data_IF_716282655902
#
_entry.id   IF_716282655902
#
_cell.length_a   1.000
_cell.length_b   1.000
_cell.length_c   1.000
_cell.angle_alpha   90.00
_cell.angle_beta   90.00
_cell.angle_gamma   90.00
#
_symmetry.space_group_name_H-M   'P 1'
#
loop_
_entity.id
_entity.type
_entity.pdbx_description
1 polymer ?
#
# COMPACT_ATOMS: atom_id res chain seq x y z
N UNK A 1 14.61 -8.99 -23.13
CA UNK A 1 13.38 -9.55 -23.23
C UNK A 1 12.86 -9.95 -21.56
N UNK A 2 13.16 -10.48 -20.79
CA UNK A 2 13.23 -11.06 -19.70
C UNK A 2 12.72 -9.58 -18.62
N UNK A 3 12.61 -8.41 -19.05
CA UNK A 3 12.13 -7.44 -18.19
C UNK A 3 10.97 -7.33 -18.77
N UNK A 4 10.37 -7.31 -20.29
CA UNK A 4 8.63 -7.56 -20.24
C UNK A 4 7.92 -8.51 -20.28
N UNK A 5 8.50 -9.89 -19.81
CA UNK A 5 8.08 -11.21 -18.93
C UNK A 5 7.64 -10.78 -17.82
N UNK A 6 8.81 -9.70 -16.60
CA UNK A 6 9.00 -9.44 -15.32
C UNK A 6 7.60 -8.29 -15.61
N UNK A 7 7.51 -7.60 -15.88
CA UNK A 7 6.56 -6.29 -16.29
C UNK A 7 5.27 -6.94 -15.90
N UNK A 8 5.18 -7.77 -17.27
CA UNK A 8 3.87 -8.83 -17.05
C UNK A 8 3.17 -9.09 -16.27
N UNK A 9 4.13 -9.81 -15.30
CA UNK A 9 3.71 -10.93 -14.29
C UNK A 9 3.81 -9.75 -12.84
N UNK A 10 4.33 -8.70 -12.65
CA UNK A 10 4.01 -7.46 -12.19
C UNK A 10 2.42 -6.69 -12.18
N UNK A 11 1.81 -6.78 -13.75
CA UNK A 11 0.22 -6.43 -13.75
C UNK A 11 -0.32 -7.48 -13.56
N UNK A 12 -0.40 -8.59 -13.81
CA UNK A 12 -0.79 -9.94 -13.05
C UNK A 12 -0.90 -9.98 -11.79
N UNK A 13 0.24 -9.76 -10.29
CA UNK A 13 0.43 -9.35 -9.57
C UNK A 13 -1.01 -8.41 -8.72
N UNK A 14 -0.66 -7.31 -9.39
CA UNK A 14 -1.78 -6.25 -9.48
C UNK A 14 -3.02 -6.77 -9.54
N UNK A 15 -3.72 -7.15 -10.39
CA UNK A 15 -4.77 -7.81 -10.47
C UNK A 15 -5.15 -8.42 -9.52
N UNK A 16 -4.79 -9.28 -8.86
CA UNK A 16 -5.31 -10.14 -7.85
C UNK A 16 -5.05 -9.80 -7.05
N UNK A 17 -4.60 -8.48 -6.25
CA UNK A 17 -4.89 -7.63 -4.92
C UNK A 17 -5.74 -6.48 -5.35
N UNK A 18 -6.10 -5.82 -6.56
CA UNK A 18 -7.07 -5.00 -6.90
C UNK A 18 -8.18 -5.84 -6.89
N UNK A 19 -8.38 -6.94 -7.00
CA UNK A 19 -9.93 -7.54 -7.04
C UNK A 19 -10.94 -6.86 -7.83
N UNK A 20 -11.39 -6.64 -9.17
CA UNK A 20 -12.40 -6.30 -10.09
C UNK A 20 -13.61 -6.70 -9.38
N UNK A 21 -14.69 -5.81 -10.09
CA UNK A 21 -16.02 -6.58 -9.57
C UNK A 21 -16.92 -5.51 -11.17
N UNK A 22 -17.86 -5.95 -10.93
CA UNK A 22 -18.99 -5.23 -11.99
C UNK A 22 -19.99 -4.29 -11.51
N UNK A 23 -20.02 -3.58 -11.42
CA UNK A 23 -20.88 -2.38 -10.52
C UNK A 23 -22.11 -2.55 -11.30
N UNK A 24 -22.90 -1.59 -10.24
CA UNK A 24 -24.33 -1.86 -10.74
C UNK A 24 -24.53 -0.86 -11.85
N UNK A 25 -25.52 -1.64 -12.71
CA UNK A 25 -25.71 -0.68 -14.34
C UNK A 25 -26.31 0.59 -14.14
N UNK A 26 -25.34 1.47 -14.21
CA UNK A 26 -26.14 2.81 -15.06
C UNK A 26 -26.99 1.82 -16.40
N UNK A 27 -28.13 3.03 -15.98
CA UNK A 27 -29.32 2.65 -17.40
C UNK A 27 -28.81 3.03 -18.96
N UNK A 28 -27.41 3.39 -18.96
CA UNK A 28 -26.91 3.58 -20.27
C UNK A 28 -25.87 2.35 -20.85
N UNK A 29 -25.47 1.09 -20.13
CA UNK A 29 -24.50 0.06 -20.19
C UNK A 29 -25.02 -0.95 -21.22
N UNK A 30 -24.81 -1.09 -22.60
CA UNK A 30 -25.36 -2.13 -23.11
C UNK A 30 -23.71 -3.46 -22.75
N UNK A 31 -22.79 -2.73 -22.29
CA UNK A 31 -21.82 -4.16 -21.91
C UNK A 31 -21.29 -3.56 -20.40
N UNK A 32 -20.75 -4.69 -19.57
CA UNK A 32 -20.56 -4.74 -18.41
C UNK A 32 -19.24 -4.24 -18.16
N UNK A 33 -18.77 -3.53 -17.49
CA UNK A 33 -17.05 -3.18 -16.86
C UNK A 33 -17.13 -3.61 -16.01
N UNK A 34 -15.63 -3.33 -15.58
CA UNK A 34 -14.83 -3.72 -14.27
C UNK A 34 -14.59 -2.65 -13.64
N UNK A 35 -14.92 -2.34 -12.25
CA UNK A 35 -14.10 -1.19 -11.26
C UNK A 35 -13.35 -2.15 -11.10
N UNK A 36 -12.26 -1.51 -10.23
CA UNK A 36 -11.63 -2.10 -9.05
C UNK A 36 -11.83 -1.85 -8.14
N UNK A 37 -11.26 -2.69 -7.01
CA UNK A 37 -11.96 -2.57 -5.52
C UNK A 37 -11.05 -1.35 -4.76
N UNK A 38 -9.42 -1.73 -4.38
CA UNK A 38 -8.59 -0.38 -4.19
C UNK A 38 -8.05 -0.34 -5.71
N UNK A 39 -8.37 0.97 -5.06
CA UNK A 39 -7.14 2.09 -6.40
C UNK A 39 -5.56 1.62 -6.61
N UNK A 40 -5.04 0.74 -7.24
CA UNK A 40 -3.96 1.04 -7.33
C UNK A 40 -2.97 1.07 -8.09
N UNK A 41 -1.74 1.15 -8.40
CA UNK A 41 -0.91 1.43 -9.63
C UNK A 41 0.28 0.88 -9.54
N UNK A 42 0.94 0.80 -10.41
CA UNK A 42 2.30 -0.10 -10.61
C UNK A 42 2.82 1.30 -10.87
N UNK A 43 3.90 1.97 -9.97
CA UNK A 43 4.22 3.29 -9.56
C UNK A 43 6.00 2.79 -9.69
N UNK A 44 6.79 3.85 -10.30
CA UNK A 44 8.09 3.96 -10.22
C UNK A 44 8.63 4.13 -8.85
N UNK A 45 9.68 3.81 -8.27
CA UNK A 45 10.34 4.12 -7.13
C UNK A 45 11.09 5.50 -7.40
N UNK A 46 11.97 5.31 -8.71
CA UNK A 46 12.83 6.27 -9.18
C UNK A 46 11.93 6.85 -10.70
N UNK A 47 11.15 8.10 -10.75
CA UNK A 47 9.91 8.57 -12.23
C UNK A 47 11.34 7.70 -13.26
N UNK A 48 10.47 7.78 -13.80
CA UNK A 48 10.83 7.01 -15.35
C UNK A 48 11.03 8.50 -16.10
N UNK A 49 9.99 9.44 -16.04
CA UNK A 49 10.30 10.56 -16.71
C UNK A 49 11.52 11.36 -16.86
N UNK A 50 11.69 11.11 -15.48
CA UNK A 50 13.42 11.51 -14.62
C UNK A 50 14.82 10.89 -14.88
N UNK A 51 14.68 9.32 -15.68
CA UNK A 51 15.51 8.50 -15.91
C UNK A 51 15.35 7.87 -15.21
N UNK A 52 14.79 7.07 -14.09
CA UNK A 52 14.40 5.91 -13.71
C UNK A 52 14.37 4.51 -14.45
N UNK A 53 14.77 3.57 -13.84
CA UNK A 53 15.11 2.62 -14.56
C UNK A 53 13.96 1.67 -14.81
N UNK A 54 13.18 1.33 -16.29
CA UNK A 54 12.34 0.42 -16.37
C UNK A 54 13.01 -1.25 -16.21
N UNK A 55 12.78 -1.25 -14.59
CA UNK A 55 12.74 -2.27 -14.29
C UNK A 55 12.03 -3.03 -13.31
N UNK A 56 11.44 -4.24 -12.35
CA UNK A 56 11.22 -4.40 -11.61
C UNK A 56 11.42 -3.97 -10.25
N UNK A 57 12.40 -3.73 -10.25
CA UNK A 57 12.92 -3.44 -8.87
C UNK A 57 12.87 -2.37 -8.66
N UNK A 58 12.84 -1.53 -9.48
CA UNK A 58 12.60 -0.11 -9.41
C UNK A 58 10.97 0.30 -9.58
N UNK A 59 10.30 -0.79 -9.30
CA UNK A 59 8.48 -0.50 -9.74
C UNK A 59 7.89 -1.20 -7.88
N UNK A 60 7.16 -0.73 -7.81
CA UNK A 60 6.20 -0.82 -7.00
C UNK A 60 4.27 -1.16 -6.81
N UNK A 61 3.96 -1.95 -6.86
CA UNK A 61 2.39 -2.01 -6.13
C UNK A 61 1.66 -1.16 -5.39
N UNK A 62 1.74 -0.16 -5.89
CA UNK A 62 1.21 0.95 -4.36
C UNK A 62 -0.64 2.18 -4.72
N UNK A 63 -0.75 2.23 -3.68
CA UNK A 63 -2.59 3.20 -4.27
C UNK A 63 -2.40 4.10 -4.98
N UNK A 64 -2.92 3.87 -5.70
CA UNK A 64 -3.22 4.94 -7.16
C UNK A 64 -3.01 6.85 -6.35
N UNK A 65 -3.36 6.74 -4.96
CA UNK A 65 -3.76 7.83 -4.54
C UNK A 65 -1.91 8.74 -4.05
N UNK A 66 -1.40 7.83 -3.35
CA UNK A 66 -0.06 8.06 -3.33
C UNK A 66 1.02 8.40 -4.78
N UNK A 67 0.75 7.51 -4.85
CA UNK A 67 1.70 7.80 -6.41
C UNK A 67 1.51 9.29 -6.73
N UNK A 68 0.01 9.67 -6.72
CA UNK A 68 -0.28 11.19 -7.40
C UNK A 68 0.37 11.98 -6.70
N UNK A 69 0.01 11.82 -5.17
CA UNK A 69 0.65 12.71 -4.45
C UNK A 69 2.22 12.95 -4.63
N UNK A 70 2.79 12.00 -4.78
CA UNK A 70 4.01 11.93 -4.95
C UNK A 70 4.74 13.14 -6.14
N UNK A 71 3.90 12.89 -7.65
CA UNK A 71 3.91 13.49 -8.85
C UNK A 71 5.51 13.81 -9.38
N UNK A 72 5.71 12.31 -9.48
CA UNK A 72 7.17 12.40 -10.54
C UNK A 72 8.03 13.00 -9.17
N UNK A 73 8.15 13.55 -8.52
CA UNK A 73 9.11 13.60 -7.54
C UNK A 73 10.21 12.83 -6.99
N UNK A 74 11.35 13.27 -7.31
CA UNK A 74 12.68 12.21 -7.24
C UNK A 74 12.56 12.06 -5.55
N UNK A 75 13.21 10.65 -5.34
CA UNK A 75 12.85 10.01 -3.87
C UNK A 75 13.58 10.59 -3.60
N UNK A 76 13.78 10.95 -2.45
CA UNK A 76 15.21 11.04 -1.49
C UNK A 76 15.95 10.35 -1.32
N UNK A 77 17.16 10.34 -1.87
CA UNK A 77 18.31 9.61 -1.87
C UNK A 77 19.13 9.45 -0.04
N UNK A 78 19.12 7.85 0.15
CA UNK A 78 20.22 7.36 1.19
C UNK A 78 19.46 6.79 2.06
N UNK A 79 18.56 6.27 2.24
CA UNK A 79 17.39 5.30 2.91
C UNK A 79 16.85 4.51 2.76
N UNK A 80 17.55 3.81 1.19
CA UNK A 80 17.59 2.28 -0.12
C UNK A 80 16.32 2.49 -0.41
N UNK A 81 15.28 3.18 0.03
CA UNK A 81 14.01 3.85 -1.12
C UNK A 81 14.15 4.79 -2.04
N UNK A 82 15.22 4.97 -2.48
CA UNK A 82 16.02 5.84 -3.68
C UNK A 82 15.99 5.39 -4.99
N UNK A 83 14.61 4.25 -4.98
CA UNK A 83 15.28 3.30 -6.38
C UNK A 83 15.86 3.58 -7.05
N UNK A 84 15.93 3.89 -8.71
CA UNK A 84 17.23 2.97 -9.55
C UNK A 84 17.03 4.00 -10.40
N UNK A 85 17.88 4.35 -10.87
CA UNK A 85 18.20 5.41 -12.36
C UNK A 85 18.98 4.42 -13.15
N UNK A 86 18.12 4.99 -14.36
CA UNK A 86 18.96 4.04 -15.92
C UNK A 86 19.81 4.70 -15.75
N UNK A 87 20.92 3.42 -16.02
CA UNK A 87 22.13 4.31 -16.95
C UNK A 87 22.69 4.17 -18.31
N UNK A 88 21.93 3.44 -18.82
CA UNK A 88 21.49 3.45 -20.50
C UNK A 88 21.32 4.96 -20.98
N UNK A 89 21.47 4.74 -22.73
CA UNK A 89 21.56 5.96 -23.63
C UNK A 89 19.71 5.40 -23.58
N UNK A 90 19.56 6.93 -24.15
CA UNK A 90 17.86 6.88 -24.68
C UNK A 90 17.61 6.13 -25.98
N UNK A 91 17.03 4.89 -25.83
CA UNK A 91 16.77 4.48 -27.09
C UNK A 91 15.56 5.15 -27.63
N UNK A 92 15.40 5.95 -28.68
CA UNK A 92 14.31 6.41 -29.76
C UNK A 92 14.06 5.20 -30.47
N UNK A 93 12.30 5.06 -30.61
CA UNK A 93 12.08 4.22 -31.61
C UNK A 93 10.98 4.57 -32.01
N UNK A 94 10.46 4.29 -33.35
CA UNK A 94 9.62 4.36 -34.34
C UNK A 94 8.57 3.72 -34.53
N UNK A 95 7.22 3.94 -34.24
CA UNK A 95 5.93 3.05 -34.32
C UNK A 95 5.52 1.90 -32.39
N UNK A 96 5.31 1.04 -33.03
CA UNK A 96 5.00 0.32 -31.71
C UNK A 96 6.03 0.06 -30.96
N UNK A 97 5.93 -0.27 -29.59
CA UNK A 97 7.65 -1.08 -28.71
C UNK A 97 7.69 -2.42 -29.53
N UNK A 98 6.97 -3.18 -29.94
CA UNK A 98 6.87 -4.53 -30.60
C UNK A 98 7.22 -4.34 -31.88
N UNK A 99 7.31 -3.23 -32.87
CA UNK A 99 8.14 -3.16 -34.52
C UNK A 99 9.76 -2.78 -33.66
N UNK A 100 9.94 -2.52 -32.58
CA UNK A 100 10.91 -1.78 -32.10
C UNK A 100 12.09 -2.95 -31.48
N UNK A 101 11.32 -3.82 -30.92
CA UNK A 101 11.41 -5.18 -30.10
C UNK A 101 12.41 -6.44 -31.76
N UNK A 102 11.15 -6.46 -32.58
CA UNK A 102 11.80 -6.97 -33.75
C UNK A 102 12.64 -6.98 -34.10
N UNK A 103 12.58 -5.11 -34.70
CA UNK A 103 13.87 -4.45 -35.05
C UNK A 103 15.19 -4.98 -34.55
N UNK A 104 15.09 -5.00 -33.02
CA UNK A 104 16.32 -4.92 -32.22
C UNK A 104 16.63 -6.57 -32.25
N UNK A 105 15.92 -7.55 -31.78
CA UNK A 105 16.26 -8.65 -31.12
C UNK A 105 15.67 -9.80 -32.43
N UNK A 106 14.79 -9.50 -33.52
CA UNK A 106 14.37 -10.36 -34.33
C UNK A 106 12.82 -10.96 -34.01
N UNK A 107 11.87 -11.18 -35.07
CA UNK A 107 10.78 -11.84 -34.84
C UNK A 107 10.73 -13.01 -34.03
N UNK A 108 11.30 -14.01 -34.33
CA UNK A 108 11.81 -15.32 -33.29
C UNK A 108 11.88 -15.08 -32.38
N UNK A 109 12.89 -14.38 -31.44
CA UNK A 109 12.78 -14.41 -30.13
C UNK A 109 11.93 -13.29 -29.46
N UNK A 110 11.93 -12.44 -30.34
CA UNK A 110 10.63 -11.55 -29.90
C UNK A 110 9.28 -12.20 -29.28
N UNK A 111 8.88 -13.48 -29.98
CA UNK A 111 7.84 -14.28 -30.05
C UNK A 111 7.79 -15.59 -29.64
N UNK A 112 9.33 -15.52 -28.86
CA UNK A 112 9.36 -17.17 -28.11
C UNK A 112 9.39 -16.46 -26.63
N UNK A 113 10.16 -15.52 -26.48
CA UNK A 113 9.92 -14.81 -25.21
C UNK A 113 7.75 -14.34 -24.56
N UNK A 114 7.60 -13.91 -25.82
CA UNK A 114 5.81 -13.30 -25.51
C UNK A 114 4.95 -14.46 -24.92
N UNK A 115 5.78 -15.99 -25.69
CA UNK A 115 4.87 -17.11 -25.95
C UNK A 115 4.83 -17.67 -24.21
N UNK A 116 6.19 -17.37 -23.23
CA UNK A 116 5.92 -17.79 -21.87
C UNK A 116 5.27 -16.65 -21.55
N UNK A 117 4.51 -15.81 -21.36
CA UNK A 117 3.49 -15.16 -20.68
C UNK A 117 2.11 -15.93 -20.69
N UNK A 118 1.81 -16.08 -19.72
CA UNK A 118 0.94 -16.94 -19.88
C UNK A 118 -0.44 -15.78 -19.83
N UNK A 119 -1.57 -15.83 -20.71
CA UNK A 119 -2.56 -14.88 -21.09
C UNK A 119 -3.32 -14.16 -20.21
N UNK A 120 -3.44 -12.99 -19.45
CA UNK A 120 -4.23 -13.29 -18.54
C UNK A 120 -5.75 -13.24 -19.03
N UNK A 121 -6.72 -13.57 -18.10
CA UNK A 121 -7.76 -13.94 -18.07
C UNK A 121 -8.63 -13.05 -18.80
N UNK A 122 -9.17 -13.15 -19.43
CA UNK A 122 -10.15 -11.35 -20.19
C UNK A 122 -11.86 -11.43 -19.77
N UNK A 123 -12.03 -10.42 -19.30
CA UNK A 123 -13.13 -10.30 -19.16
C UNK A 123 -13.86 -9.84 -20.07
N UNK A 124 -15.00 -10.90 -20.81
CA UNK A 124 -15.51 -10.40 -22.08
C UNK A 124 -17.04 -9.61 -22.03
N UNK A 125 -17.17 -9.58 -20.75
CA UNK A 125 -18.30 -8.72 -19.97
C UNK A 125 -19.90 -9.44 -20.66
N UNK A 126 -19.82 -10.97 -20.27
CA UNK A 126 -20.99 -11.74 -20.57
C UNK A 126 -22.13 -12.19 -19.31
N UNK A 127 -21.28 -11.88 -17.85
CA UNK A 127 -21.70 -12.48 -16.73
C UNK A 127 -21.23 -10.85 -16.17
N UNK A 128 -21.74 -10.65 -14.91
CA UNK A 128 -21.55 -9.91 -13.68
C UNK A 128 -20.48 -10.41 -12.81
N UNK A 129 -19.74 -9.86 -12.37
CA UNK A 129 -18.36 -10.55 -11.42
C UNK A 129 -19.00 -10.04 -10.30
N UNK A 130 -19.57 -10.10 -8.91
CA UNK A 130 -19.73 -9.70 -7.75
C UNK A 130 -18.42 -9.67 -7.01
N UNK A 131 -18.54 -8.53 -6.20
CA UNK A 131 -17.48 -8.21 -5.24
C UNK A 131 -17.46 -8.72 -4.24
N UNK A 132 -15.80 -9.29 -4.36
CA UNK A 132 -15.74 -10.29 -2.74
C UNK A 132 -14.72 -9.60 -2.21
N UNK A 133 -14.56 -9.18 -0.90
CA UNK A 133 -13.61 -8.49 0.52
C UNK A 133 -14.22 -9.37 1.64
N UNK A 134 -13.52 -9.52 2.48
CA UNK A 134 -13.54 -10.53 3.65
C UNK A 134 -13.54 -9.43 4.81
N UNK A 135 -13.00 -8.34 4.80
CA UNK A 135 -12.88 -7.48 5.98
C UNK A 135 -11.80 -6.85 5.62
N UNK A 136 -11.55 -5.56 6.42
CA UNK A 136 -10.17 -4.98 6.83
C UNK A 136 -9.33 -5.87 7.84
N UNK A 137 -10.19 -6.01 8.86
CA UNK A 137 -10.21 -6.61 10.20
C UNK A 137 -9.73 -8.40 10.07
N UNK A 138 -9.77 -9.20 8.85
CA UNK A 138 -9.21 -10.45 8.95
C UNK A 138 -8.04 -10.44 7.55
N UNK A 139 -8.35 -9.38 6.72
CA UNK A 139 -7.29 -9.28 5.13
C UNK A 139 -6.33 -8.15 5.20
N UNK A 140 -6.45 -7.65 6.05
CA UNK A 140 -5.42 -6.12 5.76
C UNK A 140 -5.16 -5.89 4.87
N UNK A 141 -5.75 -5.47 3.82
CA UNK A 141 -5.63 -5.57 2.61
C UNK A 141 -4.31 -4.54 1.87
N UNK A 142 -4.09 -3.30 2.26
CA UNK A 142 -2.76 -2.54 2.14
C UNK A 142 -1.99 -3.18 2.65
N UNK A 143 -1.90 -3.38 4.18
CA UNK A 143 -0.96 -3.67 5.15
C UNK A 143 -0.50 -5.05 4.14
N UNK A 144 -0.92 -5.99 3.59
CA UNK A 144 -0.78 -7.10 3.24
C UNK A 144 -0.13 -6.74 1.68
N UNK A 145 -0.09 -6.01 1.10
CA UNK A 145 0.38 -5.38 -0.21
C UNK A 145 1.37 -4.64 -0.04
N UNK A 146 1.85 -4.37 1.09
CA UNK A 146 2.90 -2.87 1.82
C UNK A 146 3.66 -4.14 1.72
N UNK A 147 3.71 -5.00 3.38
CA UNK A 147 4.63 -6.58 3.35
C UNK A 147 5.26 -7.23 2.13
N UNK A 148 4.08 -7.39 1.13
CA UNK A 148 4.66 -8.41 -0.17
C UNK A 148 5.05 -7.49 -0.89
N UNK A 149 5.09 -6.12 -0.99
CA UNK A 149 5.79 -5.46 -2.15
C UNK A 149 7.56 -5.34 -1.20
N UNK A 150 7.50 -4.82 0.26
CA UNK A 150 8.51 -4.81 0.60
C UNK A 150 9.71 -6.35 0.27
N UNK A 151 8.99 -7.29 0.52
CA UNK A 151 9.89 -8.36 0.70
C UNK A 151 10.02 -8.42 -0.70
N UNK A 152 9.37 -8.45 -2.03
CA UNK A 152 9.64 -8.31 -3.03
C UNK A 152 11.00 -7.81 -3.24
N UNK A 153 10.61 -6.70 -2.68
CA UNK A 153 12.48 -5.33 -3.05
C UNK A 153 13.08 -5.37 -2.33
N UNK A 154 13.31 -6.92 -1.51
CA UNK A 154 14.69 -6.91 -0.79
C UNK A 154 14.47 -5.95 0.55
N UNK A 155 13.30 -5.64 0.69
CA UNK A 155 13.60 -5.43 1.89
C UNK A 155 12.76 -5.49 3.34
N UNK A 156 13.74 -7.25 3.29
CA UNK A 156 13.71 -8.08 4.11
C UNK A 156 13.50 -7.57 5.84
N UNK A 157 14.06 -6.69 6.38
CA UNK A 157 14.41 -6.39 7.99
C UNK A 157 13.04 -5.84 7.89
N UNK A 158 12.16 -4.38 7.10
CA UNK A 158 11.24 -3.91 7.54
C UNK A 158 10.41 -4.59 7.11
N UNK A 159 10.13 -5.56 6.21
CA UNK A 159 8.90 -6.33 6.25
C UNK A 159 8.36 -6.93 7.30
N UNK A 160 10.20 -7.92 7.69
CA UNK A 160 9.69 -8.58 9.47
C UNK A 160 9.15 -8.12 10.19
N UNK A 161 9.54 -6.71 10.33
CA UNK A 161 9.26 -5.69 11.46
C UNK A 161 7.27 -5.58 11.23
N UNK A 162 7.24 -5.06 10.28
CA UNK A 162 5.47 -5.03 9.98
C UNK A 162 4.85 -6.19 10.29
N UNK A 163 5.28 -7.56 9.92
CA UNK A 163 4.81 -8.44 10.79
C UNK A 163 5.00 -9.04 12.22
N UNK A 164 5.74 -8.51 12.87
CA UNK A 164 5.87 -8.36 13.80
C UNK A 164 5.33 -7.60 14.85
N UNK A 165 4.89 -6.08 14.15
CA UNK A 165 3.70 -4.86 14.50
C UNK A 165 2.29 -5.57 14.50
N UNK A 166 2.06 -5.90 13.28
CA UNK A 166 0.69 -6.68 13.31
C UNK A 166 0.30 -7.73 14.10
N UNK A 167 1.60 -8.92 14.79
CA UNK A 167 1.31 -9.59 16.22
C UNK A 167 0.97 -8.62 16.85
N UNK A 168 1.64 -7.88 17.31
CA UNK A 168 1.41 -6.59 18.59
C UNK A 168 0.25 -5.86 18.64
N UNK A 169 -0.67 -5.88 17.20
CA UNK A 169 -1.61 -4.67 17.19
C UNK A 169 -3.01 -5.70 16.83
N UNK A 170 -3.52 -7.26 17.18
CA UNK A 170 -4.06 -7.79 16.72
C UNK A 170 -5.88 -6.78 16.57
N UNK A 171 -6.12 -6.38 17.37
CA UNK A 171 -7.44 -5.70 17.70
C UNK A 171 -7.62 -4.22 17.29
N UNK A 172 -6.13 -3.54 16.31
CA UNK A 172 -6.57 -2.40 15.94
C UNK A 172 -6.42 -2.41 14.30
N UNK A 173 -6.90 -3.20 13.29
CA UNK A 173 -6.78 -3.49 12.04
C UNK A 173 -6.74 -1.91 11.07
N UNK A 174 -7.61 -1.20 11.58
CA UNK A 174 -7.61 0.19 10.92
C UNK A 174 -6.40 0.88 11.08
N UNK A 175 -5.72 0.88 12.13
CA UNK A 175 -4.43 1.64 12.73
C UNK A 175 -3.15 0.91 11.43
N UNK A 176 -3.68 -0.73 11.75
CA UNK A 176 -2.73 -1.24 10.50
C UNK A 176 -2.36 -1.13 8.88
N UNK A 177 -3.69 -0.80 8.89
CA UNK A 177 -3.94 -0.24 7.48
C UNK A 177 -3.26 1.37 6.93
N UNK A 178 -3.29 2.35 8.18
CA UNK A 178 -2.80 3.19 8.12
C UNK A 178 -1.78 3.53 8.23
N UNK A 179 -0.80 2.85 8.78
CA UNK A 179 0.40 2.65 8.86
C UNK A 179 0.96 1.89 7.57
N UNK A 180 0.30 1.41 6.93
CA UNK A 180 0.41 0.58 5.38
C UNK A 180 0.40 1.56 4.58
N UNK A 181 -0.29 2.76 4.59
CA UNK A 181 -0.80 3.81 3.92
C UNK A 181 0.72 4.96 3.98
N UNK A 182 0.91 5.55 5.31
CA UNK A 182 2.30 5.94 6.01
C UNK A 182 3.58 5.21 5.20
N UNK A 183 3.37 4.20 5.17
CA UNK A 183 4.59 3.13 4.97
C UNK A 183 4.52 2.91 3.09
N UNK A 184 3.92 2.98 2.45
CA UNK A 184 3.63 3.29 1.10
C UNK A 184 4.36 4.61 0.89
N UNK A 185 3.82 6.05 1.27
CA UNK A 185 4.34 7.06 0.89
C UNK A 185 5.76 7.48 1.64
N UNK A 186 5.93 6.76 2.26
CA UNK A 186 7.66 6.82 2.76
C UNK A 186 8.46 6.34 1.48
N UNK A 187 8.21 4.55 1.23
CA UNK A 187 8.51 4.13 0.18
C UNK A 187 8.70 4.88 -0.94
N UNK A 188 7.52 5.44 -1.02
CA UNK A 188 7.75 6.12 -2.57
C UNK A 188 8.48 7.85 -2.48
N UNK A 189 8.45 8.09 -1.14
CA UNK A 189 9.62 9.46 -1.14
C UNK A 189 10.66 9.33 -1.09
N UNK A 190 11.00 8.22 -0.77
CA UNK A 190 12.27 7.82 -0.51
C UNK A 190 12.74 7.76 1.12
N UNK A 191 11.77 7.64 1.78
CA UNK A 191 11.68 7.42 3.76
C UNK A 191 12.41 8.92 3.71
N UNK A 192 12.51 10.33 3.54
CA UNK A 192 12.91 11.21 3.95
C UNK A 192 13.18 11.56 5.43
N UNK A 193 12.07 11.14 6.41
CA UNK A 193 12.06 11.55 7.78
C UNK A 193 12.46 9.74 8.27
N UNK A 194 13.01 8.78 7.90
CA UNK A 194 13.36 7.62 7.99
C UNK A 194 12.11 7.07 9.05
N UNK A 195 11.14 6.84 8.95
CA UNK A 195 9.81 6.85 9.27
C UNK A 195 10.13 5.22 9.64
N UNK A 196 10.45 4.36 8.68
CA UNK A 196 10.96 2.60 8.18
C UNK A 196 11.32 2.79 9.73
N UNK A 197 12.58 3.15 9.22
CA UNK A 197 13.79 3.01 10.46
C UNK A 197 13.64 3.10 11.66
N UNK A 198 12.97 4.39 11.86
CA UNK A 198 11.92 4.60 13.14
C UNK A 198 10.95 3.34 13.81
N UNK A 199 10.24 3.04 13.18
CA UNK A 199 9.31 1.92 13.12
C UNK A 199 9.98 0.57 13.63
N UNK A 200 11.09 0.27 13.05
CA UNK A 200 11.90 -1.02 13.48
C UNK A 200 12.93 -1.05 14.57
N UNK A 201 13.28 0.61 14.76
CA UNK A 201 13.91 0.89 15.80
C UNK A 201 12.91 0.57 17.03
N UNK A 202 11.80 1.55 17.03
CA UNK A 202 10.79 1.43 18.41
C UNK A 202 10.47 -0.02 18.84
N UNK A 203 9.84 -0.95 17.78
CA UNK A 203 8.84 -1.21 17.91
C UNK A 203 10.20 -3.20 18.66
N UNK A 204 11.47 -2.94 17.55
CA UNK A 204 12.07 -3.84 17.91
C UNK A 204 12.85 -4.24 19.67
N UNK A 205 12.59 -3.04 20.24
CA UNK A 205 12.94 -2.45 21.43
C UNK A 205 11.52 -2.93 22.09
N UNK A 206 10.33 -3.17 21.88
CA UNK A 206 8.78 -3.27 22.39
C UNK A 206 9.06 -5.22 22.29
N UNK A 207 9.61 -5.76 21.25
CA UNK A 207 9.43 -6.74 21.21
C UNK A 207 10.48 -8.00 21.51
N UNK A 208 11.66 -7.42 21.91
CA UNK A 208 12.84 -8.00 23.33
C UNK A 208 11.61 -7.99 24.55
N UNK A 209 11.41 -6.81 24.64
CA UNK A 209 10.63 -6.46 26.15
C UNK A 209 9.08 -7.72 26.37
N UNK A 210 8.31 -7.72 25.52
CA UNK A 210 7.26 -8.50 25.58
C UNK A 210 7.01 -10.31 25.57
N UNK A 211 7.99 -11.02 25.64
CA UNK A 211 7.70 -11.66 26.51
C UNK A 211 7.59 -11.73 27.88
N UNK A 212 7.33 -10.99 28.75
CA UNK A 212 6.77 -10.79 29.71
C UNK A 212 5.81 -9.98 30.46
N UNK A 213 4.97 -9.15 29.20
CA UNK A 213 3.98 -8.54 29.24
C UNK A 213 2.99 -8.90 29.18
N UNK A 214 1.91 -8.46 30.30
CA UNK A 214 0.52 -8.41 30.04
C UNK A 214 0.01 -7.60 28.74
N UNK A 215 -1.06 -8.22 27.49
CA UNK A 215 -1.24 -7.20 26.78
C UNK A 215 -0.46 -6.22 26.43
N UNK A 216 0.62 -6.43 25.63
CA UNK A 216 1.56 -5.86 24.87
C UNK A 216 0.95 -4.48 24.25
N UNK A 217 -0.27 -4.88 23.64
CA UNK A 217 -0.74 -3.61 22.60
C UNK A 217 -1.24 -2.45 23.26
N UNK A 218 -1.82 -2.61 24.76
CA UNK A 218 -2.33 -1.52 25.47
C UNK A 218 -1.10 -0.60 25.89
N UNK A 219 -0.02 -1.40 26.05
CA UNK A 219 1.43 -0.57 26.32
C UNK A 219 2.14 0.51 25.43
N UNK A 220 1.59 -0.08 23.89
CA UNK A 220 2.46 0.52 22.95
C UNK A 220 1.37 1.27 21.92
N UNK A 221 0.02 1.20 22.02
CA UNK A 221 -1.01 1.75 20.97
C UNK A 221 -0.99 3.30 21.35
N UNK A 222 -0.55 4.36 22.39
CA UNK A 222 -0.34 5.42 22.40
C UNK A 222 0.63 5.64 21.63
N UNK A 223 1.66 4.90 21.58
CA UNK A 223 3.17 5.10 20.65
C UNK A 223 2.28 5.10 19.21
N UNK A 224 1.71 4.42 18.82
CA UNK A 224 1.06 3.70 17.36
C UNK A 224 0.36 4.98 16.97
N UNK A 225 -0.55 5.93 17.84
CA UNK A 225 -1.52 6.64 17.78
C UNK A 225 -0.55 7.81 17.72
N UNK A 226 0.25 8.18 18.36
CA UNK A 226 1.31 9.73 18.05
C UNK A 226 2.05 9.57 16.59
N UNK A 227 2.61 8.01 16.50
CA UNK A 227 3.37 8.52 14.87
C UNK A 227 2.29 8.81 13.78
N UNK A 228 0.98 7.62 13.67
CA UNK A 228 0.09 7.79 12.88
C UNK A 228 -0.44 9.24 13.16
N UNK A 229 -0.94 10.09 14.12
CA UNK A 229 -1.38 11.11 14.67
C UNK A 229 -0.30 12.50 13.59
N UNK A 230 1.08 12.08 14.18
CA UNK A 230 1.77 13.38 13.31
C UNK A 230 2.00 13.17 11.83
N UNK A 231 2.28 12.22 11.32
CA UNK A 231 2.35 11.37 10.20
C UNK A 231 1.03 12.27 9.13
N UNK A 232 0.15 11.37 9.50
CA UNK A 232 -1.25 11.90 8.61
C UNK A 232 -1.42 12.86 8.63
N UNK A 233 -1.21 13.92 9.90
CA UNK A 233 -2.16 15.41 9.37
C UNK A 233 -1.06 16.18 8.73
N UNK A 234 0.75 15.70 8.89
CA UNK A 234 2.10 16.24 7.95
C UNK A 234 1.55 16.71 6.61
N UNK A 235 1.55 14.96 6.40
CA UNK A 235 1.67 14.74 4.87
C UNK A 235 0.42 14.35 3.79
N UNK A 236 -1.09 14.10 5.17
CA UNK A 236 -2.53 14.28 4.26
C UNK A 236 -3.49 15.14 4.90
N UNK A 237 -3.09 15.72 5.82
CA UNK A 237 -4.04 16.80 6.14
C UNK A 237 -5.54 15.89 7.24
N UNK A 238 -5.05 14.49 7.75
CA UNK A 238 -5.82 13.98 8.21
C UNK A 238 -5.52 13.97 9.76
N UNK A 239 -6.69 14.53 10.65
CA UNK A 239 -6.75 14.54 11.92
C UNK A 239 -7.32 13.55 12.25
N UNK A 240 -6.13 12.67 13.23
CA UNK A 240 -7.20 11.08 13.37
C UNK A 240 -7.84 11.14 14.77
N UNK A 241 -7.63 11.99 15.07
CA UNK A 241 -9.05 12.23 16.54
C UNK A 241 -10.24 12.36 16.09
N UNK A 242 -10.51 13.13 14.77
CA UNK A 242 -11.70 12.87 13.92
C UNK A 242 -11.80 11.90 13.27
N UNK A 243 -12.48 10.63 13.91
CA UNK A 243 -12.72 9.61 13.76
C UNK A 243 -13.44 9.45 12.26
N UNK A 244 -14.58 10.06 11.96
CA UNK A 244 -15.42 10.63 10.46
C UNK A 244 -13.90 10.53 9.25
N UNK A 245 -13.28 11.58 9.59
CA UNK A 245 -12.26 12.24 8.51
C UNK A 245 -11.42 11.31 8.47
N UNK A 246 -10.70 10.07 8.96
CA UNK A 246 -10.12 9.21 8.97
C UNK A 246 -10.89 8.29 8.18
N UNK A 247 -12.36 7.77 8.49
CA UNK A 247 -13.04 6.79 7.73
C UNK A 247 -13.32 7.48 6.49
N UNK A 248 -13.50 8.63 5.93
CA UNK A 248 -13.48 8.50 4.50
C UNK A 248 -11.90 8.92 4.15
N UNK A 249 -10.85 9.01 4.41
CA UNK A 249 -9.74 9.05 3.75
C UNK A 249 -9.40 7.64 3.70
N UNK A 250 -9.32 6.79 4.42
CA UNK A 250 -8.98 5.31 4.43
C UNK A 250 -10.48 4.78 3.03
N UNK A 251 -11.21 5.19 3.20
CA UNK A 251 -12.08 4.90 2.26
C UNK A 251 -11.94 5.51 0.96
N UNK A 252 -11.44 6.51 0.60
CA UNK A 252 -10.98 7.13 -0.69
C UNK A 252 -10.15 6.58 -1.10
N UNK A 253 -9.15 5.57 -1.04
CA UNK A 253 -8.24 4.39 -1.68
C UNK A 253 -9.13 3.28 -2.29
N UNK A 254 -10.42 3.34 -2.33
CA UNK A 254 -11.36 1.87 -2.62
C UNK A 254 -12.83 2.62 -3.53
N UNK A 255 -13.04 1.79 -4.34
CA UNK A 255 -14.39 2.50 -5.00
C UNK A 255 -15.75 2.02 -4.59
N UNK A 256 -15.35 1.56 -3.24
CA UNK A 256 -16.50 0.69 -2.78
C UNK A 256 -16.50 1.55 -0.60
N UNK A 257 -17.68 1.45 -0.30
CA UNK A 257 -17.36 1.91 1.09
C UNK A 257 -16.70 0.60 1.77
N UNK A 258 -15.76 1.06 2.33
CA UNK A 258 -15.00 -0.27 3.31
C UNK A 258 -14.79 -0.12 4.62
N UNK A 259 -14.80 0.79 5.72
CA UNK A 259 -15.25 0.86 6.32
C UNK A 259 -16.64 1.90 7.05
N UNK A 260 -16.90 2.31 8.31
CA UNK A 260 -17.63 3.25 8.71
C UNK A 260 -17.18 3.64 10.13
N UNK A 261 -17.79 4.82 10.43
CA UNK A 261 -18.01 4.95 12.35
C UNK A 261 -19.12 4.05 12.68
N UNK A 262 -18.41 3.74 13.95
CA UNK A 262 -19.53 2.82 14.73
C UNK A 262 -20.17 3.76 15.36
N UNK A 263 -21.07 3.03 16.20
CA UNK A 263 -22.15 3.88 17.45
C UNK A 263 -21.64 4.05 18.00
N UNK A 264 -20.73 3.71 18.62
CA UNK A 264 -19.98 3.96 20.17
C UNK A 264 -18.97 4.90 19.41
N UNK A 265 -18.08 5.76 20.14
CA UNK A 265 -17.14 6.51 19.91
C UNK A 265 -15.81 5.69 19.72
N UNK A 266 -15.18 4.95 20.21
CA UNK A 266 -14.58 3.61 20.01
C UNK A 266 -14.76 2.95 19.06
N UNK A 267 -15.54 3.16 17.98
CA UNK A 267 -16.06 1.66 17.02
C UNK A 267 -15.82 2.15 16.15
N UNK A 268 -15.39 1.13 15.16
CA UNK A 268 -15.48 1.07 13.46
C UNK A 268 -16.26 0.05 12.93
N UNK A 269 -17.08 -0.04 12.07
CA UNK A 269 -17.72 -0.69 11.44
C UNK A 269 -16.75 -1.10 9.96
N UNK A 270 -16.33 -2.87 9.91
CA UNK A 270 -15.54 -3.51 9.15
C UNK A 270 -16.72 -3.97 7.61
N UNK A 271 -16.59 -3.40 6.63
CA UNK A 271 -17.90 -3.48 5.65
C UNK A 271 -16.74 -5.75 5.05
N UNK A 272 -18.03 -6.60 4.84
CA UNK A 272 -17.41 -8.00 4.20
C UNK A 272 -18.11 -7.78 3.18
N UNK A 273 -17.81 -8.01 2.00
CA UNK A 273 -18.67 -8.39 1.12
C UNK A 273 -18.81 -9.97 0.28
N UNK A 274 -19.38 -10.82 0.64
CA UNK A 274 -19.34 -11.94 0.25
C UNK A 274 -20.86 -12.67 -0.84
N UNK A 275 -20.31 -12.02 -2.32
CA UNK A 275 -21.06 -12.99 -3.46
C UNK A 275 -22.35 -11.87 -4.07
N UNK A 276 -21.66 -10.44 -3.36
CA UNK A 276 -22.28 -9.36 -3.63
C UNK A 276 -22.88 -8.83 -2.53
N UNK A 277 -23.06 -9.67 -1.37
CA UNK A 277 -23.67 -9.08 -0.19
C UNK A 277 -23.07 -8.67 1.19
N UNK A 278 -23.69 -7.35 1.11
CA UNK A 278 -22.65 -6.23 2.20
C UNK A 278 -22.90 -6.99 3.93
N UNK A 279 -22.22 -7.06 4.57
CA UNK A 279 -22.58 -7.54 6.09
C UNK A 279 -21.28 -6.50 6.74
N UNK A 280 -21.21 -6.11 8.05
CA UNK A 280 -20.44 -5.59 8.84
C UNK A 280 -20.15 -6.58 9.86
N UNK A 281 -18.90 -6.21 10.50
CA UNK A 281 -18.51 -6.08 12.02
C UNK A 281 -17.84 -5.25 12.51
N UNK A 282 -17.62 -4.95 13.97
CA UNK A 282 -17.30 -3.94 14.16
C UNK A 282 -16.03 -4.48 14.81
N UNK A 283 -14.99 -3.24 14.85
CA UNK A 283 -14.04 -3.26 15.38
C UNK A 283 -13.52 -2.16 16.31
N UNK A 284 -12.44 -1.49 16.74
CA UNK A 284 -11.85 -0.73 17.61
C UNK A 284 -11.10 0.26 17.45
N UNK A 285 -11.28 1.51 17.11
CA UNK A 285 -10.55 2.93 16.88
C UNK A 285 -10.11 3.17 18.53
N UNK A 286 -8.87 3.48 18.91
CA UNK A 286 -8.19 4.08 19.76
C UNK A 286 -8.16 5.13 19.59
N UNK A 287 -8.61 6.57 20.72
CA UNK A 287 -8.22 7.90 21.09
C UNK A 287 -8.14 7.92 22.29
N UNK A 288 -6.87 8.66 22.63
CA UNK A 288 -6.25 8.49 24.02
C UNK A 288 -7.06 9.56 24.94
N UNK A 289 -7.70 9.17 25.86
CA UNK A 289 -8.44 10.12 26.37
C UNK A 289 -7.94 11.08 27.55
N UNK A 290 -6.57 11.02 27.42
CA UNK A 290 -5.61 12.08 28.46
C UNK A 290 -4.30 11.85 27.50
N UNK A 291 -3.85 12.99 27.17
CA UNK A 291 -2.50 13.56 26.59
C UNK A 291 -1.67 13.14 27.78
N UNK A 292 -1.29 11.81 28.13
CA UNK A 292 -0.05 12.03 28.94
C UNK A 292 0.95 11.57 28.33
N UNK A 293 1.80 12.85 28.56
CA UNK A 293 3.29 12.70 27.72
C UNK A 293 3.81 11.35 29.01
N UNK A 294 4.13 10.11 28.45
CA UNK A 294 4.97 8.98 28.55
C UNK A 294 5.83 9.49 28.18
N UNK A 295 7.08 10.51 28.93
CA UNK A 295 8.29 11.17 29.21
C UNK A 295 9.17 9.96 28.39
N UNK A 296 9.01 9.03 28.94
CA UNK A 296 10.06 7.98 28.13
C UNK A 296 9.94 7.04 26.67
N UNK A 297 8.21 7.57 26.38
CA UNK A 297 7.95 7.00 25.31
C UNK A 297 8.85 7.89 24.11
N UNK A 298 8.38 9.33 24.86
CA UNK A 298 8.57 10.64 23.92
C UNK A 298 10.74 10.62 23.63
N UNK A 299 10.77 10.18 24.74
CA UNK A 299 12.55 9.75 23.97
C UNK A 299 12.76 9.05 23.42
N UNK A 300 12.29 7.75 22.90
CA UNK A 300 12.22 6.85 22.17
C UNK A 300 11.52 7.57 20.63
N UNK A 301 10.32 7.87 20.34
CA UNK A 301 10.20 8.90 19.28
C UNK A 301 11.32 10.25 19.36
N UNK A 302 11.86 10.73 20.07
CA UNK A 302 12.56 11.93 20.90
C UNK A 302 13.11 13.06 19.87
N UNK A 303 13.33 13.62 19.50
CA UNK A 303 14.51 14.88 18.66
C UNK A 303 14.24 14.60 17.39
N UNK A 304 14.68 13.04 16.79
CA UNK A 304 14.99 12.46 15.57
C UNK A 304 13.74 12.83 14.85
N UNK A 305 12.27 12.75 15.06
CA UNK A 305 11.17 13.21 13.89
C UNK A 305 11.75 14.78 14.03
N UNK A 306 12.66 15.30 13.70
CA UNK A 306 12.70 16.65 13.21
C UNK A 306 12.06 16.85 12.02
N UNK A 307 10.12 16.64 12.18
CA UNK A 307 9.60 17.36 11.82
C UNK A 307 9.61 19.42 11.68
N UNK A 308 10.70 19.62 10.72
CA UNK A 308 10.95 20.90 10.37
C UNK A 308 9.73 21.04 9.29
#
# INVERSE_FOLDING_TARGET
MTEIVNYYHLYLRKSHYQRSYTPPLSDRQEKLTLAPLPFLDISHLYPNAKGGANTTENMIIAPSFINRRNNDAIPYQGQGFGGIQSTGELIPFNGSLYDSLIERFGSEEVNAALREITPAKRFYGNAPRKIEFGGIERQLPLFTLLYKELWRLEHHSVSECLMEIKQLFPQYPLYLELLAIVGFHAVLSGDPDRIMALLCRIFSQCFNINSSLREPHKQFIDLMYRLLRKYLRRYFSVEIDNREAVVAFYNGFYSQEIIAAGDAEDEVLCYRYFTGIKRSATTFFYVPQQEKEHVDLWRLIGEDLTFE
#
